data_IF_205479325582
#
_entry.id   IF_205479325582
#
_cell.length_a   1.000
_cell.length_b   1.000
_cell.length_c   1.000
_cell.angle_alpha   90.00
_cell.angle_beta   90.00
_cell.angle_gamma   90.00
#
_symmetry.space_group_name_H-M   'P 1'
#
loop_
_entity.id
_entity.type
_entity.pdbx_description
1 polymer ?
#
# COMPACT_ATOMS: atom_id res chain seq x y z
N UNK A 1 10.41 -12.31 -14.58
CA UNK A 1 10.17 -13.90 -13.13
C UNK A 1 8.32 -13.70 -12.63
N UNK A 2 7.73 -14.73 -13.32
CA UNK A 2 6.19 -15.14 -12.58
C UNK A 2 6.14 -15.49 -11.94
N UNK A 3 4.95 -14.75 -10.71
CA UNK A 3 4.72 -15.09 -10.06
C UNK A 3 3.14 -15.27 -10.00
N UNK A 4 3.29 -16.68 -9.40
CA UNK A 4 2.51 -17.97 -9.34
C UNK A 4 1.22 -17.25 -8.34
N UNK A 5 0.25 -17.07 -8.13
CA UNK A 5 -0.76 -16.83 -7.13
C UNK A 5 -1.33 -18.30 -6.52
N UNK A 6 -0.41 -19.00 -5.52
CA UNK A 6 -0.49 -20.14 -5.16
C UNK A 6 -0.37 -20.06 -3.39
N UNK A 7 -0.25 -21.58 -3.23
CA UNK A 7 0.12 -21.67 -1.82
C UNK A 7 1.63 -21.11 -1.48
N UNK A 8 2.22 -21.70 -2.01
CA UNK A 8 3.64 -21.45 -2.09
C UNK A 8 4.79 -20.29 -1.92
N UNK A 9 4.03 -19.01 -3.12
CA UNK A 9 4.00 -17.82 -2.73
C UNK A 9 3.29 -17.16 -1.52
N UNK A 10 2.23 -17.63 -1.15
CA UNK A 10 1.33 -17.42 -0.04
C UNK A 10 2.30 -17.52 1.19
N UNK A 11 2.63 -18.68 1.37
CA UNK A 11 3.56 -19.00 2.74
C UNK A 11 4.87 -17.94 2.72
N UNK A 12 5.60 -17.70 1.52
CA UNK A 12 6.88 -17.71 1.57
C UNK A 12 6.51 -15.77 1.79
N UNK A 13 5.67 -14.87 1.38
CA UNK A 13 5.28 -13.75 2.01
C UNK A 13 4.56 -14.04 2.96
N UNK A 14 3.64 -14.56 3.86
CA UNK A 14 3.60 -14.62 4.94
C UNK A 14 5.08 -15.20 6.37
N UNK A 15 5.82 -15.99 5.74
CA UNK A 15 6.78 -16.11 6.58
C UNK A 15 7.80 -15.26 6.50
N UNK A 16 7.97 -14.27 5.32
CA UNK A 16 8.60 -13.02 4.96
C UNK A 16 8.26 -11.50 5.81
N UNK A 17 6.99 -11.38 5.54
CA UNK A 17 6.01 -10.37 6.80
C UNK A 17 6.05 -11.07 8.51
N UNK A 18 6.00 -12.07 8.73
CA UNK A 18 6.02 -12.65 9.86
C UNK A 18 7.42 -12.52 10.25
N UNK A 19 8.70 -12.51 9.63
CA UNK A 19 10.15 -12.33 10.42
C UNK A 19 10.18 -10.99 10.18
N UNK A 20 9.62 -9.66 9.82
CA UNK A 20 9.70 -8.32 9.49
C UNK A 20 9.26 -7.53 11.08
N UNK A 21 10.21 -7.78 11.60
CA UNK A 21 9.71 -6.88 12.92
C UNK A 21 9.31 -5.18 12.38
N UNK A 22 8.09 -5.16 12.43
CA UNK A 22 7.23 -3.51 12.31
C UNK A 22 7.82 -2.91 12.92
N UNK A 23 8.09 -1.40 12.31
CA UNK A 23 8.12 -0.43 13.84
C UNK A 23 6.76 0.33 13.39
N UNK A 24 6.19 0.58 14.51
CA UNK A 24 4.86 1.39 14.62
C UNK A 24 5.23 2.26 15.32
N UNK A 25 4.98 4.16 15.44
CA UNK A 25 5.76 5.01 15.83
C UNK A 25 5.17 5.21 16.31
N UNK A 26 5.88 5.74 18.02
CA UNK A 26 4.76 6.46 18.61
C UNK A 26 5.16 7.90 18.82
N UNK A 27 5.18 8.77 17.83
CA UNK A 27 5.27 9.94 17.91
C UNK A 27 3.86 10.93 17.84
N UNK A 28 3.38 11.46 19.47
CA UNK A 28 2.11 12.29 19.46
C UNK A 28 2.43 13.37 18.42
N UNK A 29 0.70 13.77 18.17
CA UNK A 29 0.33 14.71 16.96
C UNK A 29 0.43 14.41 15.54
N UNK A 30 0.33 13.24 14.96
CA UNK A 30 0.02 12.59 13.61
C UNK A 30 -1.42 12.14 14.03
N UNK A 31 -2.01 12.59 12.79
CA UNK A 31 -3.43 11.78 12.77
C UNK A 31 -3.31 10.35 11.91
N UNK A 32 -3.91 9.16 12.44
CA UNK A 32 -3.73 8.03 12.07
C UNK A 32 -4.60 7.69 10.95
N UNK A 33 -3.91 6.86 9.94
CA UNK A 33 -4.62 6.31 8.83
C UNK A 33 -4.30 4.59 8.55
N UNK A 34 -4.72 3.81 8.34
CA UNK A 34 -4.38 2.88 7.66
C UNK A 34 -4.61 2.21 6.37
N UNK A 35 -3.96 1.27 5.64
CA UNK A 35 -4.02 1.00 4.28
C UNK A 35 -3.87 -0.13 4.12
N UNK A 36 -3.94 -0.65 2.97
CA UNK A 36 -4.77 -2.20 2.99
C UNK A 36 -4.04 -2.77 1.64
N UNK A 37 -2.55 -3.01 1.45
CA UNK A 37 -2.11 -4.03 0.63
C UNK A 37 -2.89 -5.06 0.47
N UNK A 38 -3.56 -5.46 -0.75
CA UNK A 38 -4.80 -7.00 -0.84
C UNK A 38 -4.10 -7.66 -1.93
N UNK A 39 -3.44 -8.41 -1.84
CA UNK A 39 -3.31 -9.27 -2.85
C UNK A 39 -3.92 -10.58 -3.31
N UNK A 40 -3.72 -10.64 -4.86
CA UNK A 40 -5.29 -11.45 -5.82
C UNK A 40 -4.57 -11.91 -6.50
N UNK A 41 -5.24 -12.96 -6.85
CA UNK A 41 -4.78 -13.63 -8.41
C UNK A 41 -5.36 -13.18 -9.46
N UNK A 42 -4.56 -12.77 -10.80
CA UNK A 42 -5.02 -12.59 -11.83
C UNK A 42 -4.78 -13.75 -13.15
N UNK A 43 -5.21 -14.23 -13.63
CA UNK A 43 -5.36 -15.88 -14.48
C UNK A 43 -4.08 -16.33 -14.04
N UNK A 44 -3.90 -16.89 -13.14
CA UNK A 44 -2.71 -17.74 -11.74
C UNK A 44 -1.58 -16.76 -11.87
N UNK A 45 -1.25 -15.85 -11.91
CA UNK A 45 -0.62 -14.89 -11.16
C UNK A 45 -1.07 -14.14 -10.40
N UNK A 46 -0.07 -13.64 -9.55
CA UNK A 46 -0.09 -12.74 -8.40
C UNK A 46 0.15 -11.20 -8.42
N UNK A 47 -0.86 -10.32 -8.18
CA UNK A 47 -0.88 -8.89 -8.45
C UNK A 47 -1.27 -8.63 -7.00
N UNK A 48 -1.22 -6.94 -6.82
CA UNK A 48 -1.98 -6.22 -5.77
C UNK A 48 -2.88 -5.51 -6.13
N UNK A 49 -4.24 -5.08 -5.22
CA UNK A 49 -4.85 -4.06 -5.28
C UNK A 49 -4.27 -2.32 -5.50
N UNK A 50 -4.66 -1.85 -6.12
CA UNK A 50 -4.26 -0.31 -6.49
C UNK A 50 -5.35 0.88 -7.10
N UNK A 51 -5.88 1.36 -6.08
CA UNK A 51 -6.68 2.76 -6.33
C UNK A 51 -6.29 4.01 -7.17
N UNK A 52 -7.36 4.26 -7.84
CA UNK A 52 -7.18 5.73 -8.74
C UNK A 52 -7.87 6.54 -7.89
N UNK A 53 -8.02 7.77 -6.70
CA UNK A 53 -8.66 8.36 -6.14
C UNK A 53 -9.63 8.79 -7.69
N UNK A 54 -10.66 9.20 -6.81
CA UNK A 54 -11.46 9.84 -7.48
C UNK A 54 -11.47 11.52 -7.94
N UNK A 55 -11.73 11.87 -9.37
CA UNK A 55 -11.21 12.91 -9.51
C UNK A 55 -12.40 14.16 -8.80
N UNK A 56 -13.33 13.96 -8.28
CA UNK A 56 -14.06 14.97 -7.53
C UNK A 56 -13.87 15.09 -6.02
N UNK A 57 -13.02 14.34 -5.28
CA UNK A 57 -12.51 14.68 -4.07
C UNK A 57 -11.93 15.77 -3.66
N UNK A 58 -11.66 16.70 -2.78
CA UNK A 58 -11.55 17.22 -2.54
C UNK A 58 -9.69 17.72 -2.06
N UNK A 59 -9.62 16.68 -2.11
CA UNK A 59 -8.34 16.22 -1.16
C UNK A 59 -7.62 15.11 -2.21
N UNK A 60 -6.37 14.75 -2.50
CA UNK A 60 -5.40 13.74 -3.41
C UNK A 60 -6.32 13.19 -4.53
N UNK A 61 -6.88 14.20 -4.85
CA UNK A 61 -7.69 13.54 -6.94
C UNK A 61 -7.18 13.59 -7.41
N UNK A 62 -7.15 12.33 -8.13
CA UNK A 62 -6.56 11.84 -9.19
C UNK A 62 -5.28 11.22 -8.79
N UNK A 63 -4.95 10.86 -7.23
CA UNK A 63 -3.68 10.43 -6.93
C UNK A 63 -3.69 8.88 -6.96
N UNK A 64 -2.33 7.80 -7.13
CA UNK A 64 -2.60 6.75 -6.80
C UNK A 64 -2.70 6.55 -5.38
N UNK A 65 -3.73 5.12 -4.95
CA UNK A 65 -3.26 4.74 -3.49
C UNK A 65 -3.62 3.68 -3.50
N UNK A 66 -3.29 3.07 -2.31
CA UNK A 66 -3.86 1.77 -1.25
C UNK A 66 -5.11 2.27 -1.00
N UNK A 67 -6.31 1.15 -1.26
CA UNK A 67 -7.01 0.85 -0.40
C UNK A 67 -7.52 1.47 1.06
N UNK A 68 -7.55 2.20 2.04
CA UNK A 68 -7.80 3.16 2.81
C UNK A 68 -8.16 4.34 3.35
N UNK A 69 -7.91 4.81 4.63
CA UNK A 69 -8.13 5.79 5.45
C UNK A 69 -8.15 6.28 7.25
N UNK A 70 -8.69 7.48 7.10
CA UNK A 70 -8.46 7.76 8.65
C UNK A 70 -8.68 6.70 9.28
N UNK A 71 -8.13 6.68 10.31
CA UNK A 71 -8.14 6.03 11.91
C UNK A 71 -9.77 6.89 12.84
N UNK A 72 -11.00 6.40 12.72
CA UNK A 72 -12.14 7.27 13.39
C UNK A 72 -11.93 6.79 14.93
N UNK A 73 -12.57 7.33 15.82
CA UNK A 73 -12.77 7.06 17.28
C UNK A 73 -13.35 6.05 17.89
N UNK A 74 -12.68 5.49 18.66
CA UNK A 74 -12.72 3.85 18.79
C UNK A 74 -12.92 2.99 17.91
N UNK A 75 -11.74 3.46 16.98
CA UNK A 75 -11.55 2.55 16.19
C UNK A 75 -9.77 1.80 16.23
N UNK A 76 -10.05 0.31 15.91
CA UNK A 76 -8.31 0.11 15.85
C UNK A 76 -7.77 0.13 13.92
N UNK A 77 -6.68 0.62 13.93
CA UNK A 77 -5.84 0.60 12.58
C UNK A 77 -6.41 -0.25 11.73
N UNK A 78 -7.00 -1.95 11.81
CA UNK A 78 -7.23 -2.87 11.09
C UNK A 78 -8.44 -2.77 11.01
N UNK A 79 -8.92 -2.36 11.88
CA UNK A 79 -10.67 -1.95 11.57
C UNK A 79 -10.87 -1.11 10.62
N UNK A 80 -10.14 0.18 10.78
CA UNK A 80 -10.52 1.18 9.48
C UNK A 80 -9.69 0.96 8.35
N UNK A 81 -9.14 -0.09 8.19
CA UNK A 81 -8.22 -0.89 6.78
C UNK A 81 -10.05 -1.70 6.35
N UNK A 82 -10.45 -2.42 7.09
CA UNK A 82 -10.81 -3.43 6.71
C UNK A 82 -12.23 -2.51 6.24
N UNK A 83 -13.03 -1.41 7.25
CA UNK A 83 -14.00 -0.55 6.74
C UNK A 83 -13.45 0.39 5.39
N UNK A 84 -12.90 0.82 4.93
CA UNK A 84 -11.80 1.57 4.36
C UNK A 84 -12.13 0.81 2.82
N UNK A 85 -11.71 -0.16 2.86
CA UNK A 85 -11.57 -1.21 1.73
C UNK A 85 -13.12 -1.82 1.44
N UNK A 86 -14.20 -2.18 2.58
CA UNK A 86 -15.34 -2.08 1.96
C UNK A 86 -15.88 -1.30 1.50
N UNK A 87 -15.98 -0.11 1.65
CA UNK A 87 -16.24 1.31 1.56
C UNK A 87 -15.77 1.78 0.10
N UNK A 88 -14.85 1.83 -0.28
CA UNK A 88 -13.89 2.54 -1.65
C UNK A 88 -14.11 1.15 -2.29
N UNK A 89 -13.76 -0.05 -2.38
CA UNK A 89 -13.56 -1.58 -3.32
C UNK A 89 -14.87 -2.17 -3.16
N UNK A 90 -15.33 -2.36 -2.53
CA UNK A 90 -16.87 -3.08 -2.12
C UNK A 90 -15.97 -4.48 -1.76
N UNK A 91 -14.89 -4.38 -0.99
CA UNK A 91 -13.91 -5.85 -0.56
C UNK A 91 -14.72 -6.69 0.81
N UNK A 92 -14.91 -7.52 1.29
CA UNK A 92 -15.18 -7.48 2.43
C UNK A 92 -14.07 -8.91 3.44
N UNK A 93 -13.10 -8.57 3.53
CA UNK A 93 -11.74 -9.65 4.15
C UNK A 93 -12.12 -9.11 5.48
N UNK A 94 -11.37 -10.29 6.15
CA UNK A 94 -11.86 -10.41 7.96
C UNK A 94 -10.02 -10.30 8.63
N UNK A 95 -9.90 -9.88 10.03
CA UNK A 95 -8.20 -10.80 10.46
C UNK A 95 -7.88 -12.10 10.10
N UNK A 96 -8.78 -12.79 9.40
CA UNK A 96 -8.19 -13.81 9.12
C UNK A 96 -7.37 -13.84 7.68
N UNK A 97 -7.65 -13.16 6.98
CA UNK A 97 -7.07 -13.00 5.60
C UNK A 97 -5.75 -12.14 5.92
N UNK A 98 -5.43 -11.51 6.96
CA UNK A 98 -4.17 -10.88 7.87
C UNK A 98 -2.85 -11.42 7.43
N UNK A 99 -1.60 -10.83 6.49
CA UNK A 99 -0.53 -11.43 6.62
C UNK A 99 0.29 -10.95 7.70
N UNK A 100 -0.22 -9.97 8.12
CA UNK A 100 0.68 -8.95 9.31
C UNK A 100 0.89 -7.57 8.62
N UNK A 101 2.03 -7.01 8.98
CA UNK A 101 1.71 -5.32 9.37
C UNK A 101 3.13 -4.90 8.23
N UNK A 102 3.24 -4.28 7.88
CA UNK A 102 4.67 -3.08 7.69
C UNK A 102 4.97 -2.17 8.74
N UNK A 103 6.22 -1.35 8.27
CA UNK A 103 6.22 -0.10 9.07
C UNK A 103 5.02 0.78 8.93
N UNK A 104 5.72 1.67 10.00
CA UNK A 104 4.26 3.07 9.81
C UNK A 104 5.32 3.93 9.10
N UNK A 105 4.16 4.81 8.01
CA UNK A 105 5.14 5.43 7.43
C UNK A 105 4.46 6.85 7.88
N UNK A 106 4.94 8.38 8.29
CA UNK A 106 4.80 9.35 8.27
C UNK A 106 4.64 10.12 7.07
N UNK A 107 3.44 10.92 7.09
CA UNK A 107 3.34 12.24 5.65
C UNK A 107 4.06 12.87 6.20
N UNK A 108 4.07 13.91 5.42
CA UNK A 108 4.53 15.41 5.40
C UNK A 108 2.60 16.70 5.71
N UNK A 109 1.61 15.48 4.80
CA UNK A 109 0.66 16.53 5.53
C UNK A 109 0.22 15.88 6.55
N UNK A 110 0.76 15.19 7.68
CA UNK A 110 0.48 15.28 8.66
C UNK A 110 -0.68 14.00 9.61
N UNK A 111 -0.32 12.91 8.59
CA UNK A 111 -0.78 11.41 9.01
C UNK A 111 0.49 10.56 9.17
N UNK A 112 0.01 9.60 9.91
CA UNK A 112 1.36 8.04 10.36
C UNK A 112 -0.03 7.22 9.42
N UNK A 113 0.27 7.14 8.60
CA UNK A 113 0.05 5.46 8.05
C UNK A 113 0.43 4.03 8.52
N UNK A 114 -0.41 3.34 8.78
CA UNK A 114 0.11 1.88 8.93
C UNK A 114 -0.65 1.19 7.84
N UNK A 115 0.15 0.29 7.43
CA UNK A 115 -0.06 -0.67 6.18
C UNK A 115 -0.27 -2.51 6.75
N UNK A 116 -1.26 -2.45 6.30
CA UNK A 116 -1.66 -3.98 6.18
C UNK A 116 -1.56 -4.76 5.10
N UNK A 117 -0.78 -5.81 5.02
CA UNK A 117 -1.36 -6.72 4.26
C UNK A 117 -2.01 -8.02 3.99
N UNK A 118 -3.19 -8.04 3.12
CA UNK A 118 -4.32 -9.50 2.99
C UNK A 118 -3.61 -9.96 1.70
N UNK A 119 -3.95 -11.53 2.21
CA UNK A 119 -4.29 -12.69 0.60
C UNK A 119 -5.69 -12.87 0.99
N UNK A 120 -6.05 -12.48 -0.36
CA UNK A 120 -7.70 -13.10 -0.70
C UNK A 120 -7.45 -14.64 -1.19
N UNK A 121 -7.50 -15.33 -0.17
CA UNK A 121 -7.56 -16.48 -0.49
C UNK A 121 -8.61 -17.43 -1.75
N UNK A 122 -9.83 -16.67 -1.97
CA UNK A 122 -10.60 -16.75 -3.11
C UNK A 122 -10.70 -15.54 -3.99
N UNK A 123 -10.95 -15.76 -5.34
CA UNK A 123 -11.25 -14.61 -6.44
C UNK A 123 -11.99 -13.21 -5.77
N UNK A 124 -11.43 -12.60 -5.54
CA UNK A 124 -12.17 -11.45 -5.13
C UNK A 124 -12.39 -10.37 -6.52
N UNK A 125 -14.25 -9.66 -6.33
CA UNK A 125 -14.05 -9.19 -7.63
C UNK A 125 -14.41 -7.53 -6.79
N UNK A 126 -13.33 -6.77 -7.08
CA UNK A 126 -13.46 -5.50 -6.33
C UNK A 126 -14.45 -4.40 -7.36
N UNK A 127 -15.21 -3.64 -6.80
CA UNK A 127 -16.32 -2.90 -7.58
C UNK A 127 -15.86 -1.20 -7.28
N UNK A 128 -15.39 -0.39 -7.44
CA UNK A 128 -15.34 0.52 -6.97
C UNK A 128 -16.35 1.39 -6.50
N UNK A 129 -16.30 2.08 -5.76
CA UNK A 129 -17.33 3.37 -4.96
C UNK A 129 -17.01 4.64 -5.83
N UNK A 130 -17.90 4.99 -6.71
CA UNK A 130 -17.46 6.00 -8.24
C UNK A 130 -17.33 7.46 -6.79
N UNK A 131 -18.02 6.99 -5.83
CA UNK A 131 -17.54 9.13 -4.85
C UNK A 131 -16.31 9.40 -4.86
N UNK A 132 -15.55 7.71 -4.17
CA UNK A 132 -13.91 7.90 -3.93
C UNK A 132 -12.98 7.38 -4.57
N UNK A 133 -13.26 6.43 -5.77
CA UNK A 133 -12.32 5.39 -6.58
C UNK A 133 -12.99 5.80 -7.90
N UNK A 134 -12.01 6.39 -8.54
CA UNK A 134 -12.69 6.20 -9.89
C UNK A 134 -11.82 4.80 -11.03
N UNK A 135 -10.52 4.30 -10.74
CA UNK A 135 -10.09 3.23 -11.06
C UNK A 135 -9.56 1.89 -10.02
N UNK A 136 -9.71 1.00 -10.27
CA UNK A 136 -9.12 -0.20 -9.50
C UNK A 136 -8.27 -0.85 -10.55
N UNK A 137 -7.17 -0.62 -10.24
CA UNK A 137 -6.12 -1.51 -10.58
C UNK A 137 -5.64 -2.66 -10.42
N UNK A 138 -5.40 -4.11 -10.65
CA UNK A 138 -4.72 -5.33 -10.50
C UNK A 138 -3.35 -5.19 -11.02
N UNK A 139 -2.17 -4.66 -10.03
CA UNK A 139 -1.14 -4.48 -10.70
C UNK A 139 -0.01 -6.06 -10.20
N UNK A 140 0.25 -6.49 -11.20
CA UNK A 140 1.25 -7.92 -11.29
C UNK A 140 2.36 -7.57 -10.52
N UNK A 141 3.05 -8.31 -9.62
CA UNK A 141 3.82 -8.97 -9.17
C UNK A 141 5.31 -8.30 -9.54
N UNK A 142 4.73 -8.80 -11.32
CA UNK A 142 6.23 -9.04 -11.77
C UNK A 142 6.18 -7.32 -12.24
N UNK A 143 5.54 -6.61 -12.38
CA UNK A 143 5.74 -5.24 -12.12
C UNK A 143 6.58 -4.46 -10.85
N UNK A 144 6.47 -4.88 -9.94
CA UNK A 144 6.86 -4.58 -8.94
C UNK A 144 8.36 -5.14 -8.71
N UNK A 145 8.90 -6.38 -9.14
CA UNK A 145 9.24 -6.99 -9.40
C UNK A 145 10.76 -6.55 -10.49
N UNK A 146 10.09 -5.39 -11.11
CA UNK A 146 11.04 -4.88 -12.29
C UNK A 146 12.69 -4.38 -11.65
N UNK A 147 13.63 -4.47 -12.02
CA UNK A 147 14.64 -3.63 -11.42
C UNK A 147 14.15 -2.25 -11.33
N UNK A 148 13.64 -1.50 -12.23
CA UNK A 148 13.71 -0.30 -12.56
C UNK A 148 12.45 0.46 -11.91
N UNK A 149 11.50 -0.62 -11.57
CA UNK A 149 10.21 -0.23 -11.16
C UNK A 149 10.64 0.65 -9.89
N UNK A 150 11.23 0.98 -8.80
CA UNK A 150 11.68 2.18 -7.70
C UNK A 150 12.96 2.86 -8.39
N UNK A 151 12.19 4.01 -8.18
CA UNK A 151 13.43 5.53 -9.13
C UNK A 151 13.68 6.09 -7.54
N UNK A 152 14.75 6.55 -7.21
CA UNK A 152 15.23 7.13 -6.59
C UNK A 152 15.47 8.45 -6.35
N UNK A 153 15.44 10.13 -6.31
CA UNK A 153 15.91 10.76 -6.45
C UNK A 153 15.83 12.17 -5.56
N UNK A 154 17.14 13.04 -5.86
CA UNK A 154 17.25 13.86 -4.67
C UNK A 154 16.40 15.86 -5.04
N UNK A 155 15.95 15.94 -3.94
CA UNK A 155 15.19 17.37 -4.51
C UNK A 155 15.60 18.16 -3.30
N UNK A 156 15.67 19.71 -4.05
CA UNK A 156 16.41 20.80 -3.03
C UNK A 156 15.74 20.75 -2.24
N UNK A 157 14.62 20.53 -1.60
CA UNK A 157 13.59 20.67 -0.61
C UNK A 157 13.48 19.60 0.73
N UNK A 158 14.40 18.61 0.43
CA UNK A 158 14.65 17.66 1.54
C UNK A 158 16.16 16.83 1.50
N UNK A 159 16.74 16.50 2.20
CA UNK A 159 17.58 15.30 2.11
C UNK A 159 17.64 14.17 2.08
N UNK A 160 16.11 13.77 2.35
CA UNK A 160 15.72 12.36 2.33
C UNK A 160 15.04 12.15 0.60
N UNK A 161 16.31 11.37 0.27
CA UNK A 161 15.46 10.71 -0.71
C UNK A 161 14.22 10.74 -1.48
N UNK A 162 13.45 10.77 -2.61
CA UNK A 162 12.33 10.77 -2.58
C UNK A 162 12.62 9.54 -3.62
N UNK A 163 11.13 8.91 -3.51
CA UNK A 163 11.01 7.42 -3.91
C UNK A 163 9.87 7.77 -5.21
N UNK A 164 9.82 6.83 -5.86
CA UNK A 164 8.76 6.78 -7.05
C UNK A 164 8.57 5.40 -7.44
N UNK A 165 7.45 4.82 -7.68
CA UNK A 165 7.08 3.59 -8.72
C UNK A 165 6.42 3.44 -10.32
N UNK A 166 7.69 2.97 -11.24
CA UNK A 166 7.11 2.70 -11.99
C UNK A 166 6.42 1.49 -12.56
N UNK A 167 4.79 1.92 -12.12
CA UNK A 167 4.22 0.76 -12.36
C UNK A 167 2.84 1.73 -12.79
N UNK A 168 1.60 0.39 -13.20
CA UNK A 168 0.42 0.84 -14.02
C UNK A 168 0.75 1.62 -14.80
N UNK A 169 2.07 1.43 -15.84
CA UNK A 169 2.30 2.43 -17.21
C UNK A 169 2.81 4.09 -16.53
N UNK A 170 2.60 4.11 -15.43
CA UNK A 170 3.08 5.95 -15.05
C UNK A 170 4.18 6.09 -13.46
N UNK A 171 3.81 6.85 -13.17
CA UNK A 171 4.98 7.23 -11.60
C UNK A 171 3.86 7.13 -10.42
N UNK A 172 3.87 6.00 -9.88
CA UNK A 172 3.27 6.33 -8.40
C UNK A 172 4.24 7.43 -7.45
N UNK A 173 3.39 7.89 -6.78
CA UNK A 173 4.43 8.93 -5.48
C UNK A 173 4.15 8.52 -4.51
N UNK A 174 4.80 8.93 -3.51
CA UNK A 174 5.01 8.33 -1.86
C UNK A 174 4.03 9.24 -1.35
N UNK A 175 2.71 9.02 -0.42
CA UNK A 175 3.33 7.94 0.60
C UNK A 175 3.14 6.50 0.16
N UNK A 176 1.90 6.41 -1.09
CA UNK A 176 2.21 5.25 -1.62
C UNK A 176 3.23 4.28 -1.95
N UNK A 177 4.08 4.78 -2.97
CA UNK A 177 5.04 4.50 -3.82
C UNK A 177 6.05 4.00 -2.18
N UNK A 178 6.03 4.24 -1.04
CA UNK A 178 7.07 3.96 -0.24
C UNK A 178 6.45 2.62 0.34
N UNK A 179 5.54 2.43 0.73
CA UNK A 179 4.66 1.47 1.52
C UNK A 179 4.45 0.22 0.56
N UNK A 180 4.60 0.36 -0.95
CA UNK A 180 4.67 -0.52 -1.74
C UNK A 180 6.21 -0.90 -2.12
N UNK A 181 7.13 -0.24 -2.15
CA UNK A 181 8.26 -0.93 -2.51
C UNK A 181 8.82 -1.27 -1.22
N UNK A 182 8.51 -0.95 0.62
CA UNK A 182 8.74 -2.05 1.46
C UNK A 182 7.37 -2.87 1.35
N UNK A 183 6.48 -3.52 0.90
CA UNK A 183 6.34 -4.52 0.30
C UNK A 183 6.79 -5.27 -0.41
N UNK A 184 7.71 -4.79 -1.79
CA UNK A 184 8.24 -5.08 -2.55
C UNK A 184 9.70 -6.05 -2.18
N UNK A 185 9.82 -5.08 -1.30
CA UNK A 185 11.02 -5.61 -0.65
C UNK A 185 11.31 -6.74 0.85
N UNK A 186 10.47 -6.45 1.42
CA UNK A 186 10.13 -7.25 2.41
C UNK A 186 9.11 -8.22 2.60
N UNK A 187 7.76 -8.37 1.46
CA UNK A 187 7.15 -9.50 1.43
C UNK A 187 7.77 -10.09 -0.18
N UNK A 188 7.42 -9.72 -0.76
CA UNK A 188 8.01 -10.21 -2.27
C UNK A 188 9.64 -11.06 -1.88
N UNK A 189 10.57 -9.95 -1.52
CA UNK A 189 12.10 -10.88 -1.69
C UNK A 189 12.35 -11.04 -0.21
N UNK A 190 11.84 -10.89 1.00
CA UNK A 190 12.49 -11.50 1.95
C UNK A 190 13.36 -10.31 2.52
N UNK A 191 13.83 -8.66 2.37
CA UNK A 191 14.74 -8.68 3.08
C UNK A 191 14.14 -7.61 3.64
N UNK A 192 14.84 -6.80 4.88
CA UNK A 192 14.64 -5.83 5.60
C UNK A 192 14.62 -4.47 5.50
N UNK A 193 14.08 -4.13 4.64
CA UNK A 193 14.10 -2.73 4.41
C UNK A 193 13.16 -1.97 4.80
N UNK A 194 13.65 -0.65 5.09
CA UNK A 194 12.60 0.83 6.13
C UNK A 194 12.36 1.33 5.32
N UNK A 195 11.49 2.24 5.64
CA UNK A 195 10.86 3.27 4.11
C UNK A 195 10.80 4.78 5.19
N UNK A 196 10.49 4.96 6.11
CA UNK A 196 10.45 6.33 7.03
C UNK A 196 11.29 7.23 6.76
N UNK A 197 12.45 6.91 6.61
CA UNK A 197 13.48 8.16 5.49
C UNK A 197 13.06 8.30 4.15
N UNK A 198 12.39 8.02 3.48
CA UNK A 198 12.10 8.31 2.43
C UNK A 198 11.19 9.42 1.98
N UNK A 199 11.14 10.08 0.69
CA UNK A 199 10.81 11.17 0.87
C UNK A 199 9.56 11.56 0.39
N UNK A 200 8.43 12.46 0.26
CA UNK A 200 7.62 12.69 -0.57
C UNK A 200 7.63 13.98 -1.11
N UNK A 201 6.93 13.63 -2.77
CA UNK A 201 7.38 14.78 -3.47
C UNK A 201 6.58 16.22 -3.43
N UNK A 202 7.10 17.29 -3.40
CA UNK A 202 6.03 18.99 -2.74
C UNK A 202 5.03 18.79 -2.64
N UNK A 203 4.21 18.71 -4.18
CA UNK A 203 3.11 18.77 -4.13
C UNK A 203 2.17 17.96 -3.14
N UNK A 204 2.48 16.59 -2.20
CA UNK A 204 1.87 15.72 -1.25
C UNK A 204 2.15 16.38 0.11
N UNK A 205 2.42 17.31 -0.15
CA UNK A 205 2.92 17.84 1.17
C UNK A 205 1.79 18.79 2.21
N UNK A 206 0.31 18.87 1.11
CA UNK A 206 -0.23 19.77 1.98
C UNK A 206 -1.86 18.65 1.75
#
# INVERSE_FOLDING_TARGET
MTYSFDDALRRALLNNIDSFEDRRGAEEGLRHAAVSIVVVGVDGEAAFILTKRSPRLNAHSGQFALPGGRVDEGETALEAALREMREEINVNLTSDHLMGTLDDYPTRSGYRITPFVFWADKEIKPKANPSEVAIIYKVPFRELAHPEAPEFASIPESDRPLIRLNIVNTQVHAPTAAVVYQFREVGIFGRNTRVEHLEQPVWAWS
#
